data_IF_714713799873
#
_entry.id   IF_714713799873
#
_cell.length_a   1.000
_cell.length_b   1.000
_cell.length_c   1.000
_cell.angle_alpha   90.00
_cell.angle_beta   90.00
_cell.angle_gamma   90.00
#
_symmetry.space_group_name_H-M   'P 1'
#
loop_
_entity.id
_entity.type
_entity.pdbx_description
1 polymer ?
#
# COMPACT_ATOMS: atom_id res chain seq x y z
N UNK A 1 3.73 -22.28 6.16
CA UNK A 1 4.47 -21.44 5.17
C UNK A 1 3.56 -20.87 4.38
N UNK A 2 3.46 -19.37 4.49
CA UNK A 2 2.37 -18.59 3.48
C UNK A 2 3.48 -17.72 2.39
N UNK A 3 2.98 -17.62 1.44
CA UNK A 3 3.71 -16.01 0.31
C UNK A 3 2.23 -15.69 0.17
N UNK A 4 2.69 -14.42 0.34
CA UNK A 4 2.04 -13.02 0.18
C UNK A 4 2.80 -12.53 -1.34
N UNK A 5 1.10 -12.26 -2.44
CA UNK A 5 1.73 -12.15 -3.32
C UNK A 5 0.69 -10.32 -3.73
N UNK A 6 1.76 -9.35 -4.04
CA UNK A 6 1.52 -8.17 -4.06
C UNK A 6 2.27 -7.86 -5.79
N UNK A 7 1.12 -7.31 -6.74
CA UNK A 7 1.05 -7.20 -7.76
C UNK A 7 0.56 -5.69 -7.97
N UNK A 8 1.51 -4.61 -8.54
CA UNK A 8 1.13 -2.97 -8.35
C UNK A 8 1.89 -2.82 -10.14
N UNK A 9 1.44 -1.52 -10.19
CA UNK A 9 1.41 -1.19 -11.89
C UNK A 9 3.15 -1.07 -11.90
N UNK A 10 4.06 -0.75 -11.16
CA UNK A 10 5.60 -0.91 -10.71
C UNK A 10 6.25 -2.33 -10.81
N UNK A 11 5.40 -3.66 -10.55
CA UNK A 11 5.88 -4.54 -10.48
C UNK A 11 5.30 -5.68 -9.49
N UNK A 12 5.83 -6.84 -9.80
CA UNK A 12 5.29 -7.75 -8.66
C UNK A 12 6.16 -7.89 -7.55
N UNK A 13 5.71 -7.89 -6.67
CA UNK A 13 6.78 -8.64 -5.04
C UNK A 13 5.98 -9.72 -4.16
N UNK A 14 7.13 -11.01 -3.69
CA UNK A 14 6.20 -11.70 -3.08
C UNK A 14 6.82 -12.16 -1.99
N UNK A 15 6.68 -12.28 -0.76
CA UNK A 15 7.55 -12.48 0.33
C UNK A 15 6.68 -13.84 0.83
N UNK A 16 7.32 -14.72 1.47
CA UNK A 16 7.45 -16.42 1.90
C UNK A 16 7.71 -16.11 3.73
N UNK A 17 7.02 -15.92 4.98
CA UNK A 17 6.90 -16.20 6.13
C UNK A 17 6.39 -17.19 6.85
N UNK A 18 7.25 -17.48 7.80
CA UNK A 18 6.82 -19.09 8.45
C UNK A 18 6.47 -18.21 9.92
N UNK A 19 5.80 -19.04 10.32
CA UNK A 19 4.99 -18.92 11.47
C UNK A 19 5.74 -19.92 12.71
N UNK A 20 6.23 -19.61 14.02
CA UNK A 20 6.91 -19.90 14.63
C UNK A 20 6.10 -21.18 15.75
N UNK A 21 6.51 -22.25 15.55
CA UNK A 21 5.60 -23.01 16.60
C UNK A 21 5.16 -22.29 17.92
N UNK A 22 4.32 -22.44 18.27
CA UNK A 22 3.56 -21.96 19.59
C UNK A 22 4.11 -19.79 20.06
N UNK A 23 4.21 -19.37 18.54
CA UNK A 23 4.08 -17.90 19.02
C UNK A 23 3.34 -17.35 18.15
N UNK A 24 3.35 -16.12 18.08
CA UNK A 24 2.64 -14.96 17.28
C UNK A 24 3.90 -14.80 16.14
N UNK A 25 5.48 -14.65 16.70
CA UNK A 25 6.43 -14.00 15.83
C UNK A 25 6.43 -15.03 14.35
N UNK A 26 6.90 -14.14 13.06
CA UNK A 26 6.97 -14.39 11.78
C UNK A 26 8.55 -14.22 11.49
N UNK A 27 8.73 -15.42 10.86
CA UNK A 27 10.39 -15.21 10.52
C UNK A 27 10.38 -15.09 9.07
N UNK A 28 11.12 -14.35 8.26
CA UNK A 28 10.93 -14.24 6.82
C UNK A 28 11.88 -15.52 6.60
N UNK A 29 11.53 -15.95 5.40
CA UNK A 29 11.75 -17.04 4.76
C UNK A 29 12.47 -16.91 3.54
N UNK A 30 12.05 -16.34 2.24
CA UNK A 30 12.13 -15.84 1.42
C UNK A 30 11.64 -14.08 1.03
N UNK A 31 12.27 -13.32 -0.07
CA UNK A 31 11.46 -12.22 -0.61
C UNK A 31 12.28 -11.89 -1.94
N UNK A 32 11.48 -11.50 -2.58
CA UNK A 32 11.63 -11.10 -3.89
C UNK A 32 10.69 -10.20 -5.02
N UNK A 33 11.42 -9.75 -5.89
CA UNK A 33 10.52 -8.37 -6.48
C UNK A 33 10.95 -8.38 -8.03
N UNK A 34 10.29 -8.27 -8.85
CA UNK A 34 10.34 -8.01 -9.91
C UNK A 34 9.54 -6.39 -10.60
N UNK A 35 10.02 -6.02 -11.61
CA UNK A 35 9.90 -4.44 -11.81
C UNK A 35 8.89 -4.82 -13.06
N UNK A 36 7.81 -4.41 -13.63
CA UNK A 36 7.16 -4.53 -14.99
C UNK A 36 7.51 -3.37 -15.58
N UNK A 37 6.93 -3.46 -17.00
CA UNK A 37 6.66 -2.29 -18.20
C UNK A 37 5.63 -1.77 -17.03
N UNK A 38 5.47 -0.46 -17.71
CA UNK A 38 4.20 0.41 -18.03
C UNK A 38 3.29 0.02 -18.31
N UNK A 39 1.89 0.26 -17.99
CA UNK A 39 0.72 -0.69 -18.57
C UNK A 39 0.36 -1.64 -18.61
N UNK A 40 1.87 -2.79 -18.26
CA UNK A 40 1.11 -4.16 -17.90
C UNK A 40 -0.07 -4.09 -16.72
N UNK A 41 0.03 -3.40 -15.49
CA UNK A 41 -0.94 -3.62 -14.49
C UNK A 41 -1.63 -2.23 -14.68
N UNK A 42 -3.01 -1.40 -14.62
CA UNK A 42 -3.27 -0.53 -14.26
C UNK A 42 -4.54 -0.49 -13.38
N UNK A 43 -3.83 0.86 -11.94
CA UNK A 43 -4.99 0.96 -11.54
C UNK A 43 -5.93 -0.24 -11.04
N UNK A 44 -5.40 -1.82 -10.38
CA UNK A 44 -5.29 -2.90 -10.02
C UNK A 44 -5.99 -3.88 -10.91
N UNK A 45 -6.12 -3.24 -12.90
CA UNK A 45 -6.84 -4.36 -13.82
C UNK A 45 -5.33 -4.86 -14.70
N UNK A 46 -5.48 -6.44 -15.04
CA UNK A 46 -4.16 -7.12 -15.58
C UNK A 46 -4.19 -6.61 -17.11
N UNK A 47 -3.76 -5.47 -17.68
CA UNK A 47 -3.81 -5.30 -18.94
C UNK A 47 -3.04 -5.65 -19.83
N UNK A 48 -1.95 -6.64 -19.70
CA UNK A 48 -1.44 -7.65 -20.08
C UNK A 48 -1.23 -8.64 -19.39
N UNK A 49 -1.62 -9.98 -19.32
CA UNK A 49 -2.26 -10.79 -18.38
C UNK A 49 -0.66 -11.97 -19.04
N UNK A 50 -0.46 -11.90 -19.97
CA UNK A 50 0.77 -12.71 -21.10
C UNK A 50 2.08 -12.29 -20.16
N UNK A 51 2.26 -10.93 -20.16
CA UNK A 51 3.56 -10.51 -19.84
C UNK A 51 3.22 -10.44 -18.36
N UNK A 52 2.41 -10.28 -17.50
CA UNK A 52 2.43 -10.47 -16.12
C UNK A 52 2.67 -11.82 -15.61
N UNK A 53 2.32 -13.23 -16.37
CA UNK A 53 2.28 -13.83 -16.37
C UNK A 53 4.51 -14.85 -16.36
N UNK A 54 4.69 -14.22 -17.22
CA UNK A 54 6.02 -14.28 -17.46
C UNK A 54 6.88 -13.41 -16.49
N UNK A 55 6.41 -12.48 -15.85
CA UNK A 55 7.25 -11.99 -14.56
C UNK A 55 6.76 -12.73 -13.15
N UNK A 56 5.17 -13.17 -13.53
CA UNK A 56 5.11 -14.19 -12.08
C UNK A 56 6.14 -15.51 -12.37
N UNK A 57 6.39 -16.11 -13.12
CA UNK A 57 7.32 -17.11 -13.44
C UNK A 57 8.95 -16.92 -12.92
N UNK A 58 9.06 -15.59 -13.70
CA UNK A 58 10.42 -15.52 -13.40
C UNK A 58 10.56 -14.61 -11.39
N UNK A 59 9.72 -14.43 -11.28
CA UNK A 59 9.41 -14.22 -9.68
C UNK A 59 9.55 -15.22 -8.54
N UNK A 60 8.99 -16.20 -9.19
CA UNK A 60 9.24 -17.44 -8.96
C UNK A 60 10.51 -18.31 -8.73
N UNK A 61 11.17 -18.40 -9.71
CA UNK A 61 12.63 -18.57 -10.12
C UNK A 61 13.80 -18.17 -9.07
N UNK A 62 13.47 -16.75 -9.70
CA UNK A 62 14.45 -15.46 -8.56
C UNK A 62 14.45 -15.44 -7.47
N UNK A 63 13.30 -15.60 -6.98
CA UNK A 63 13.02 -15.75 -5.48
C UNK A 63 13.07 -16.83 -4.62
N UNK A 64 13.64 -18.13 -6.00
CA UNK A 64 13.06 -19.92 -5.11
C UNK A 64 12.36 -20.58 -4.45
N UNK A 65 11.14 -19.49 -4.92
CA UNK A 65 10.14 -20.12 -3.93
C UNK A 65 9.67 -21.33 -4.18
N UNK A 66 8.92 -22.48 -3.42
CA UNK A 66 8.96 -24.32 -3.49
C UNK A 66 7.04 -23.91 -3.35
N UNK A 67 6.15 -23.49 -2.58
CA UNK A 67 4.91 -23.29 -2.60
C UNK A 67 4.64 -22.76 -3.85
N UNK A 68 3.38 -23.36 -4.23
CA UNK A 68 2.43 -22.51 -5.32
C UNK A 68 1.09 -21.78 -4.83
N UNK A 69 1.19 -22.20 -3.38
CA UNK A 69 -0.39 -21.53 -2.72
C UNK A 69 0.43 -19.80 -2.45
N UNK A 70 -0.29 -19.02 -3.30
CA UNK A 70 -0.23 -17.38 -2.56
C UNK A 70 -1.69 -16.95 -2.23
N UNK A 71 -1.70 -16.04 -0.97
CA UNK A 71 -2.63 -15.20 -1.02
C UNK A 71 -2.23 -13.88 -1.37
N UNK A 72 -3.01 -13.71 -2.24
CA UNK A 72 -2.71 -12.22 -3.41
C UNK A 72 -3.79 -10.85 -2.97
N UNK A 73 -3.45 -9.65 -2.83
CA UNK A 73 -4.10 -8.48 -2.98
C UNK A 73 -4.66 -8.14 -3.94
N UNK A 74 -6.14 -7.62 -3.88
CA UNK A 74 -6.64 -6.69 -4.77
C UNK A 74 -6.12 -5.13 -4.43
N UNK A 75 -5.70 -4.39 -5.32
CA UNK A 75 -5.74 -2.99 -5.36
C UNK A 75 -6.78 -2.17 -4.67
N UNK A 76 -6.68 -1.14 -3.73
CA UNK A 76 -8.26 -0.55 -3.17
C UNK A 76 -8.48 -0.02 -3.70
N UNK A 77 -8.35 0.47 -5.32
CA UNK A 77 -9.17 1.45 -5.98
C UNK A 77 -10.16 0.25 -6.55
N UNK A 78 -10.00 -1.06 -6.55
CA UNK A 78 -10.95 -2.22 -6.96
C UNK A 78 -11.96 -2.60 -5.76
N UNK A 79 -12.09 -2.07 -4.91
CA UNK A 79 -12.73 -2.45 -3.76
C UNK A 79 -13.08 -1.41 -3.42
N UNK A 80 -14.50 -1.53 -3.48
CA UNK A 80 -15.43 -0.32 -2.37
C UNK A 80 -15.34 -0.67 -0.87
N UNK A 81 -14.53 0.16 -0.12
CA UNK A 81 -14.67 0.53 1.49
C UNK A 81 -15.36 1.21 1.97
N UNK A 82 -17.47 0.84 2.95
CA UNK A 82 -18.23 1.49 3.52
C UNK A 82 -18.15 0.89 5.03
N UNK A 83 -18.19 2.31 5.94
CA UNK A 83 -18.61 1.93 7.38
C UNK A 83 -20.37 2.37 7.00
N UNK A 84 -21.11 1.00 7.54
CA UNK A 84 -22.10 1.24 8.25
C UNK A 84 -22.54 0.76 9.20
N UNK A 85 -23.80 1.61 9.71
CA UNK A 85 -24.67 1.01 11.11
C UNK A 85 -25.80 -0.05 10.81
N UNK A 86 -26.18 -0.90 10.84
CA UNK A 86 -26.79 -2.00 10.57
C UNK A 86 -27.32 -3.03 11.38
N UNK A 87 -29.04 -3.64 12.17
CA UNK A 87 -29.60 -3.97 12.95
C UNK A 87 -28.64 -4.83 13.26
N UNK A 88 -28.48 -4.80 14.86
CA UNK A 88 -28.07 -5.76 15.72
C UNK A 88 -28.91 -7.12 15.45
N UNK A 89 -27.88 -7.97 15.55
CA UNK A 89 -27.97 -9.68 15.10
C UNK A 89 -26.96 -10.93 15.67
N UNK A 90 -27.44 -12.15 15.55
CA UNK A 90 -26.40 -12.83 16.03
C UNK A 90 -25.43 -13.39 14.70
N UNK A 91 -24.09 -13.47 14.91
CA UNK A 91 -23.10 -13.19 13.84
C UNK A 91 -23.48 -14.46 12.69
N UNK A 92 -24.23 -15.52 12.94
CA UNK A 92 -24.63 -16.65 12.02
C UNK A 92 -25.57 -15.99 10.58
N UNK A 93 -27.11 -15.27 11.70
CA UNK A 93 -27.82 -14.43 11.12
C UNK A 93 -27.48 -13.35 9.80
N UNK A 94 -26.18 -12.60 10.63
CA UNK A 94 -25.97 -11.31 9.94
C UNK A 94 -24.86 -11.37 8.87
N UNK A 95 -24.58 -12.86 8.77
CA UNK A 95 -23.86 -13.18 7.50
C UNK A 95 -24.75 -13.46 6.21
N UNK A 96 -25.66 -14.09 7.17
CA UNK A 96 -26.73 -14.64 5.93
C UNK A 96 -27.38 -13.01 5.58
N UNK A 97 -27.46 -12.42 6.37
CA UNK A 97 -28.73 -11.17 6.30
C UNK A 97 -27.79 -10.00 5.43
N UNK A 98 -26.36 -10.23 5.29
CA UNK A 98 -25.68 -9.32 5.06
C UNK A 98 -25.84 -8.53 3.62
N UNK A 99 -26.10 -9.38 2.43
CA UNK A 99 -26.45 -9.26 1.10
C UNK A 99 -27.46 -8.24 1.25
N UNK A 100 -28.05 -8.68 1.71
CA UNK A 100 -29.57 -7.74 1.52
C UNK A 100 -29.68 -6.73 2.68
N UNK A 101 -28.91 -6.69 3.52
CA UNK A 101 -28.99 -5.28 4.40
C UNK A 101 -27.87 -3.71 3.87
N UNK A 102 -26.90 -4.74 2.77
CA UNK A 102 -26.01 -3.63 2.12
C UNK A 102 -26.73 -3.32 0.81
N UNK A 103 -27.61 -3.60 0.34
CA UNK A 103 -27.89 -3.78 -0.92
C UNK A 103 -28.61 -2.41 -1.67
N UNK A 104 -29.02 -1.91 -0.90
CA UNK A 104 -29.37 0.04 -1.09
C UNK A 104 -28.18 0.90 -0.47
N UNK A 105 -27.44 0.46 0.22
CA UNK A 105 -26.08 1.04 0.91
C UNK A 105 -24.50 1.10 0.45
N UNK A 106 -24.93 0.34 -0.72
CA UNK A 106 -23.64 0.16 -1.71
C UNK A 106 -24.03 0.75 -3.06
N UNK A 107 -23.35 1.82 -3.61
CA UNK A 107 -23.66 1.70 -5.15
C UNK A 107 -22.92 0.48 -5.79
N UNK A 108 -23.06 -0.26 -5.43
CA UNK A 108 -22.64 -1.29 -6.41
C UNK A 108 -23.86 -2.57 -6.87
N UNK A 109 -23.80 -3.31 -7.80
CA UNK A 109 -24.54 -4.63 -7.24
C UNK A 109 -24.06 -5.76 -6.43
N UNK A 110 -24.59 -5.79 -5.65
CA UNK A 110 -23.94 -6.79 -4.55
C UNK A 110 -24.44 -8.49 -4.94
N UNK A 111 -24.68 -8.46 -5.78
CA UNK A 111 -25.05 -10.00 -6.34
C UNK A 111 -24.13 -10.16 -6.94
N UNK A 112 -23.31 -9.37 -8.05
CA UNK A 112 -21.98 -9.82 -8.66
C UNK A 112 -20.70 -9.55 -7.67
N UNK A 113 -20.83 -8.98 -6.49
CA UNK A 113 -19.86 -8.94 -5.62
C UNK A 113 -19.52 -9.73 -4.67
N UNK A 114 -18.39 -9.75 -4.53
CA UNK A 114 -17.86 -10.62 -3.32
C UNK A 114 -17.73 -9.59 -2.56
N UNK A 115 -18.41 -9.97 -1.19
CA UNK A 115 -18.70 -8.84 -0.25
C UNK A 115 -17.79 -9.57 1.40
N UNK A 116 -17.12 -8.73 1.83
CA UNK A 116 -16.38 -9.10 3.20
C UNK A 116 -17.00 -7.82 4.08
N UNK A 117 -16.87 -8.03 5.23
CA UNK A 117 -17.64 -6.79 6.42
C UNK A 117 -16.35 -7.73 7.70
N UNK A 118 -15.94 -6.29 8.04
CA UNK A 118 -15.89 -6.53 9.53
C UNK A 118 -16.30 -5.49 10.82
N UNK A 119 -16.27 -5.91 11.72
CA UNK A 119 -17.10 -5.44 13.09
C UNK A 119 -16.22 -4.81 13.57
N UNK A 120 -17.04 -3.78 13.42
CA UNK A 120 -15.83 -2.63 14.11
C UNK A 120 -16.39 -2.30 15.53
N UNK A 121 -17.68 -2.07 16.28
CA UNK A 121 -18.06 -1.69 17.05
C UNK A 121 -20.11 -2.16 17.56
N UNK A 122 -20.12 -2.55 18.94
CA UNK A 122 -21.59 -2.51 18.47
C UNK A 122 -21.90 -0.85 19.13
N UNK A 123 -22.95 0.04 18.86
CA UNK A 123 -23.42 1.01 19.47
C UNK A 123 -24.73 1.11 19.13
N UNK A 124 -25.31 2.40 20.19
CA UNK A 124 -27.18 2.38 20.37
C UNK A 124 -27.01 3.43 19.25
N UNK A 125 -28.35 3.24 18.77
CA UNK A 125 -28.96 4.40 17.86
C UNK A 125 -30.50 5.09 18.01
N UNK A 126 -30.89 6.07 18.42
CA UNK A 126 -31.92 6.84 18.09
C UNK A 126 -32.23 6.00 17.02
N UNK A 127 -33.90 5.51 16.94
CA UNK A 127 -34.46 5.64 15.55
C UNK A 127 -35.13 6.53 15.60
N UNK A 128 -36.26 6.72 14.23
CA UNK A 128 -37.38 7.99 14.00
C UNK A 128 -38.39 8.15 15.01
N UNK A 129 -38.44 7.11 15.58
CA UNK A 129 -39.22 7.30 17.15
C UNK A 129 -38.80 7.83 18.08
N UNK A 130 -37.53 7.55 18.68
CA UNK A 130 -36.32 8.08 20.03
C UNK A 130 -36.44 6.98 20.50
N UNK A 131 -36.50 5.26 20.00
CA UNK A 131 -36.34 4.17 20.78
C UNK A 131 -34.79 3.72 20.35
N UNK A 132 -34.28 3.37 21.72
CA UNK A 132 -32.68 2.93 21.45
C UNK A 132 -32.73 1.82 20.70
N UNK A 133 -32.19 1.58 19.69
CA UNK A 133 -31.99 -0.17 18.79
C UNK A 133 -29.97 0.06 19.33
N UNK A 134 -29.94 -1.34 18.87
CA UNK A 134 -28.67 -1.58 19.28
C UNK A 134 -28.46 -2.25 17.56
N UNK A 135 -26.82 -1.41 17.37
CA UNK A 135 -26.56 -1.95 15.50
C UNK A 135 -25.58 -1.99 15.79
N UNK A 136 -24.75 -3.45 14.95
CA UNK A 136 -23.35 -3.70 14.80
C UNK A 136 -22.94 -2.34 13.38
N UNK A 137 -21.99 -1.56 13.81
CA UNK A 137 -20.99 -0.48 13.12
C UNK A 137 -20.14 -1.49 12.40
N UNK A 138 -20.12 -1.88 11.38
CA UNK A 138 -19.34 -2.48 10.40
C UNK A 138 -18.59 -1.70 9.15
N UNK A 139 -17.30 -2.10 8.98
CA UNK A 139 -16.24 -1.72 7.61
C UNK A 139 -16.96 -3.30 6.31
N UNK A 140 -17.73 -2.70 5.66
CA UNK A 140 -17.88 -3.58 4.24
C UNK A 140 -17.32 -3.03 3.12
N UNK A 141 -16.67 -4.45 3.10
CA UNK A 141 -15.80 -4.48 1.52
C UNK A 141 -16.50 -5.08 0.86
N UNK A 142 -16.57 -4.69 -0.71
CA UNK A 142 -17.43 -5.25 -2.15
C UNK A 142 -16.32 -5.15 -2.96
N UNK A 143 -16.00 -6.07 -3.93
CA UNK A 143 -15.22 -5.92 -4.69
C UNK A 143 -16.16 -7.20 -5.59
N UNK A 144 -15.78 -6.76 -7.16
CA UNK A 144 -16.45 -7.44 -8.68
C UNK A 144 -15.53 -8.78 -8.55
N UNK A 145 -16.26 -9.86 -8.35
CA UNK A 145 -16.54 -11.06 -8.86
C UNK A 145 -15.73 -11.62 -9.46
N UNK A 146 -16.21 -11.24 -10.87
CA UNK A 146 -15.40 -11.60 -12.32
C UNK A 146 -13.84 -10.81 -12.27
N UNK A 147 -13.93 -9.80 -12.01
CA UNK A 147 -12.43 -9.25 -11.61
C UNK A 147 -11.31 -10.25 -10.59
N UNK A 148 -11.93 -10.78 -9.97
CA UNK A 148 -11.17 -11.14 -8.82
C UNK A 148 -10.87 -12.91 -9.38
N UNK A 149 -12.08 -13.52 -10.08
CA UNK A 149 -11.56 -14.71 -11.25
C UNK A 149 -10.86 -14.72 -12.48
N UNK A 150 -10.89 -13.65 -13.11
CA UNK A 150 -10.04 -12.93 -14.02
C UNK A 150 -8.09 -12.84 -13.31
N UNK A 151 -8.49 -12.25 -12.30
CA UNK A 151 -7.24 -12.39 -11.20
C UNK A 151 -6.40 -13.92 -11.02
N UNK A 152 -7.50 -14.43 -10.50
CA UNK A 152 -6.65 -15.72 -10.19
C UNK A 152 -6.62 -16.80 -11.65
N UNK A 153 -7.09 -16.48 -12.75
CA UNK A 153 -6.76 -17.14 -13.70
C UNK A 153 -5.44 -16.94 -14.43
N UNK A 154 -5.07 -15.50 -14.55
CA UNK A 154 -3.65 -15.04 -14.64
C UNK A 154 -2.87 -15.63 -13.84
N UNK A 155 -2.77 -15.74 -12.44
CA UNK A 155 -2.12 -16.64 -11.40
C UNK A 155 -1.52 -18.03 -11.75
N UNK A 156 -2.98 -18.49 -12.19
CA UNK A 156 -3.36 -20.24 -12.58
C UNK A 156 -2.00 -20.35 -13.34
N UNK A 157 -2.22 -19.27 -15.00
CA UNK A 157 -1.77 -19.41 -16.04
C UNK A 157 -0.14 -19.28 -15.69
N UNK A 158 0.36 -18.48 -14.23
CA UNK A 158 1.31 -18.52 -14.26
C UNK A 158 2.17 -19.74 -13.40
N UNK A 159 1.10 -20.73 -13.39
CA UNK A 159 1.66 -21.99 -12.53
C UNK A 159 1.32 -21.81 -10.84
N UNK A 160 0.44 -20.83 -10.64
CA UNK A 160 0.50 -20.28 -9.51
C UNK A 160 -1.10 -21.31 -8.59
N UNK A 161 -1.31 -21.24 -7.41
CA UNK A 161 -2.59 -21.54 -6.81
C UNK A 161 -3.22 -20.04 -6.29
N UNK A 162 -3.84 -19.70 -6.45
CA UNK A 162 -4.79 -17.98 -5.58
C UNK A 162 -5.47 -19.21 -4.21
N UNK A 163 -4.85 -19.21 -3.29
CA UNK A 163 -5.47 -19.84 -1.57
C UNK A 163 -6.23 -18.81 -1.22
N UNK A 164 -6.06 -17.19 -1.31
CA UNK A 164 -6.38 -16.25 -0.33
C UNK A 164 -6.73 -15.15 -1.71
N UNK A 165 -7.47 -14.29 -1.48
CA UNK A 165 -7.78 -13.09 -1.88
C UNK A 165 -7.82 -12.23 -0.44
N UNK A 166 -7.50 -11.14 -0.67
CA UNK A 166 -7.90 -10.00 0.22
C UNK A 166 -7.63 -8.81 -0.17
N UNK A 167 -7.57 -7.49 1.17
CA UNK A 167 -7.45 -6.28 0.81
C UNK A 167 -6.37 -6.11 1.00
N UNK A 168 -5.68 -4.79 -0.02
CA UNK A 168 -4.22 -4.29 0.60
C UNK A 168 -3.95 -3.64 1.58
N UNK A 169 -5.12 -2.76 2.24
CA UNK A 169 -5.24 -2.30 3.53
C UNK A 169 -5.22 -3.50 4.41
N UNK A 170 -6.32 -4.16 4.83
CA UNK A 170 -5.89 -5.25 5.67
C UNK A 170 -4.80 -5.73 5.68
N UNK A 171 -4.38 -5.85 4.48
CA UNK A 171 -2.12 -6.82 4.41
C UNK A 171 -1.52 -5.31 5.45
N UNK A 172 -1.64 -3.87 4.83
CA UNK A 172 -1.11 -3.11 5.62
C UNK A 172 -0.98 -2.70 7.07
N UNK A 173 -2.31 -3.16 7.38
CA UNK A 173 -1.95 -3.42 9.12
C UNK A 173 -1.72 -4.50 9.15
N UNK A 174 -1.92 -5.56 8.94
CA UNK A 174 -1.06 -6.57 9.83
C UNK A 174 0.39 -6.75 9.38
N UNK A 175 0.92 -6.12 8.34
CA UNK A 175 2.21 -5.81 7.95
C UNK A 175 2.90 -4.82 9.11
N UNK A 176 1.93 -3.29 9.72
CA UNK A 176 2.37 -2.90 10.72
C UNK A 176 2.23 -3.29 12.08
N UNK A 177 1.12 -4.09 12.05
CA UNK A 177 1.34 -4.85 13.33
C UNK A 177 2.20 -6.44 13.84
N UNK A 178 2.54 -6.58 13.06
CA UNK A 178 3.15 -7.89 13.04
C UNK A 178 3.43 -8.60 14.02
N UNK A 179 1.64 -8.68 14.71
CA UNK A 179 1.53 -10.00 15.60
C UNK A 179 1.40 -9.32 16.97
N UNK A 180 2.14 -8.01 16.97
CA UNK A 180 2.28 -7.20 18.41
C UNK A 180 0.64 -5.98 18.44
N UNK A 181 -0.34 -6.09 19.05
CA UNK A 181 -0.93 -5.51 19.03
C UNK A 181 -0.65 -4.05 19.66
N UNK A 182 -0.66 -2.91 19.20
CA UNK A 182 -0.82 -1.82 20.35
C UNK A 182 -0.83 -1.80 21.82
N UNK A 183 -0.23 -1.47 22.42
CA UNK A 183 -0.64 -1.48 23.78
C UNK A 183 -1.33 -0.59 24.86
N UNK A 184 -1.86 0.65 23.53
CA UNK A 184 -2.63 1.92 23.93
C UNK A 184 -3.99 2.35 23.08
N UNK A 185 -4.22 2.92 23.33
CA UNK A 185 -5.76 2.91 22.91
C UNK A 185 -5.78 4.08 21.47
N UNK A 186 -4.38 4.30 21.02
CA UNK A 186 -4.47 5.35 19.86
C UNK A 186 -4.30 4.96 18.48
N UNK A 187 -4.82 5.60 17.54
CA UNK A 187 -4.79 5.23 16.35
C UNK A 187 -3.52 5.56 15.80
N UNK A 188 -3.21 5.07 14.67
CA UNK A 188 -2.17 5.18 13.66
C UNK A 188 -2.58 5.31 12.43
N UNK A 189 -2.10 6.09 11.90
CA UNK A 189 -2.55 6.64 9.92
C UNK A 189 -1.22 5.75 9.09
N UNK A 190 -1.65 5.11 8.55
CA UNK A 190 -0.72 4.57 7.23
C UNK A 190 -1.14 5.15 5.55
N UNK A 191 -0.33 5.39 5.01
CA UNK A 191 -0.16 5.94 3.61
C UNK A 191 0.67 4.85 2.90
N UNK A 192 0.11 4.32 2.10
CA UNK A 192 0.85 3.66 1.10
C UNK A 192 0.92 4.44 -0.29
N UNK A 193 1.85 4.97 -0.20
CA UNK A 193 2.13 5.79 -2.22
C UNK A 193 2.31 4.68 -2.80
N UNK A 194 1.86 3.91 -3.33
CA UNK A 194 2.62 2.85 -4.67
C UNK A 194 2.66 3.95 -5.90
N UNK A 195 2.20 2.98 -7.32
CA UNK A 195 2.77 3.92 -8.71
C UNK A 195 1.55 4.39 -8.82
N UNK A 196 0.42 3.84 -9.58
CA UNK A 196 -0.83 4.53 -9.59
C UNK A 196 -1.59 4.94 -8.63
N UNK A 197 -1.63 4.73 -7.13
CA UNK A 197 -2.49 5.53 -6.17
C UNK A 197 -1.88 5.60 -4.65
N UNK A 198 -2.90 6.57 -4.20
CA UNK A 198 -2.42 6.85 -2.70
C UNK A 198 -3.81 6.07 -1.98
N UNK A 199 -2.96 5.37 -1.05
CA UNK A 199 -3.88 4.59 -0.24
C UNK A 199 -3.80 4.79 1.24
N UNK A 200 -4.65 5.24 2.26
CA UNK A 200 -4.64 5.91 3.30
C UNK A 200 -5.78 5.24 4.56
N UNK A 201 -4.64 4.20 5.56
CA UNK A 201 -5.73 3.64 6.18
C UNK A 201 -5.41 4.19 7.46
N UNK A 202 -6.41 3.97 8.30
CA UNK A 202 -5.87 3.81 9.81
C UNK A 202 -6.67 3.21 10.16
N UNK A 203 -6.18 2.70 11.83
CA UNK A 203 -6.15 1.15 12.36
C UNK A 203 -5.98 1.79 14.12
N UNK A 204 -7.01 1.04 14.67
CA UNK A 204 -6.51 1.20 16.27
C UNK A 204 -6.75 -0.38 16.66
N UNK A 205 -5.66 -0.74 17.00
CA UNK A 205 -5.02 -1.95 17.65
C UNK A 205 -5.21 -2.90 17.13
N UNK A 206 -4.70 -2.81 15.51
CA UNK A 206 -4.85 -3.17 14.59
C UNK A 206 -6.17 -4.00 13.76
N UNK A 207 -7.13 -3.26 13.92
CA UNK A 207 -8.27 -3.07 13.33
C UNK A 207 -8.69 -2.01 13.01
N UNK A 208 -8.96 -2.20 11.37
CA UNK A 208 -9.48 -1.31 10.88
C UNK A 208 -10.39 0.10 11.54
N UNK A 209 -10.30 1.22 11.30
CA UNK A 209 -10.88 2.02 11.42
C UNK A 209 -11.66 2.89 10.03
N UNK A 210 -10.82 3.55 9.03
CA UNK A 210 -10.98 4.44 8.38
C UNK A 210 -9.89 3.54 6.98
N UNK A 211 -10.63 3.38 5.45
CA UNK A 211 -9.75 3.02 4.25
C UNK A 211 -10.31 4.04 3.65
N UNK A 212 -9.43 4.93 2.73
CA UNK A 212 -9.62 5.43 1.87
C UNK A 212 -8.53 5.26 0.50
N UNK A 213 -8.69 4.96 -0.74
CA UNK A 213 -8.24 5.06 -1.59
C UNK A 213 -8.12 6.19 -2.91
N UNK A 214 -7.28 6.73 -3.19
CA UNK A 214 -6.91 7.64 -4.35
C UNK A 214 -6.33 7.36 -5.36
N UNK A 215 -6.87 6.87 -6.60
CA UNK A 215 -6.65 7.05 -7.74
C UNK A 215 -6.33 7.79 -8.62
N UNK A 216 -4.83 7.63 -9.79
CA UNK A 216 -4.56 8.73 -10.10
C UNK A 216 -3.55 9.71 -9.28
N UNK A 217 -3.12 9.23 -7.74
CA UNK A 217 -2.51 9.68 -7.23
C UNK A 217 -1.29 9.24 -6.58
N UNK A 218 -0.47 8.58 -7.57
CA UNK A 218 0.73 7.35 -7.53
C UNK A 218 1.83 8.43 -8.33
N UNK A 219 3.08 7.19 -7.89
CA UNK A 219 4.53 8.14 -8.63
C UNK A 219 4.17 8.02 -9.92
N UNK A 220 3.33 7.23 -10.77
CA UNK A 220 3.16 7.07 -12.38
C UNK A 220 2.69 8.64 -12.85
N UNK A 221 1.86 9.14 -12.00
CA UNK A 221 1.39 10.43 -12.32
C UNK A 221 1.91 11.61 -12.51
N UNK A 222 2.99 11.39 -11.67
CA UNK A 222 4.29 12.51 -11.30
C UNK A 222 5.17 12.26 -12.68
N UNK A 223 5.41 11.10 -12.93
CA UNK A 223 6.11 10.60 -14.18
C UNK A 223 5.71 10.97 -15.49
N UNK A 224 3.92 10.90 -15.85
CA UNK A 224 3.77 11.42 -17.07
C UNK A 224 3.76 12.59 -16.73
N UNK A 225 3.59 12.98 -15.77
CA UNK A 225 3.30 14.72 -15.91
C UNK A 225 4.78 15.08 -16.41
N UNK A 226 5.98 15.00 -16.38
CA UNK A 226 7.48 14.61 -16.60
C UNK A 226 7.18 14.88 -17.60
N UNK A 227 7.41 13.79 -18.64
CA UNK A 227 6.99 12.87 -19.83
C UNK A 227 6.49 13.41 -20.82
N UNK A 228 5.35 14.63 -20.30
CA UNK A 228 4.41 15.78 -20.91
C UNK A 228 5.38 16.47 -21.40
N UNK A 229 5.49 17.86 -20.36
CA UNK A 229 6.31 18.56 -19.92
C UNK A 229 7.40 18.60 -20.74
N UNK A 230 8.00 17.60 -20.59
CA UNK A 230 9.83 17.48 -21.35
C UNK A 230 10.05 16.77 -22.54
N UNK A 231 8.78 15.99 -23.40
CA UNK A 231 8.42 15.72 -24.50
C UNK A 231 9.36 14.06 -24.14
N UNK A 232 9.05 13.31 -23.15
CA UNK A 232 9.88 12.62 -23.09
C UNK A 232 8.89 11.02 -23.14
N UNK A 233 9.98 10.26 -23.40
CA UNK A 233 9.20 8.55 -23.06
C UNK A 233 9.17 8.26 -21.17
N UNK A 234 8.21 7.36 -20.78
CA UNK A 234 7.88 7.42 -19.85
C UNK A 234 9.00 6.31 -19.00
N UNK A 235 9.89 5.89 -19.48
CA UNK A 235 11.42 5.64 -18.83
C UNK A 235 12.36 6.32 -18.68
N UNK A 236 12.61 7.22 -19.29
CA UNK A 236 13.21 8.47 -19.62
C UNK A 236 12.89 9.81 -18.36
N UNK A 237 11.76 9.86 -18.37
CA UNK A 237 10.94 10.66 -17.34
C UNK A 237 11.01 10.30 -16.08
N UNK A 238 10.69 8.69 -15.96
CA UNK A 238 10.94 8.32 -14.75
C UNK A 238 12.26 8.41 -14.04
N UNK A 239 13.38 8.16 -14.69
CA UNK A 239 15.00 8.21 -14.11
C UNK A 239 14.97 9.82 -13.78
N UNK A 240 14.66 10.46 -14.90
CA UNK A 240 14.61 11.69 -14.45
C UNK A 240 13.87 12.36 -13.02
N UNK A 241 13.14 11.62 -13.28
CA UNK A 241 12.17 11.97 -11.58
C UNK A 241 12.89 11.53 -10.51
N UNK A 242 13.33 10.57 -10.68
CA UNK A 242 14.10 9.49 -9.69
C UNK A 242 15.58 10.45 -9.21
N UNK A 243 16.05 10.70 -10.54
CA UNK A 243 17.74 11.64 -10.14
C UNK A 243 17.50 12.94 -9.64
N UNK A 244 16.33 14.07 -10.17
CA UNK A 244 16.21 15.00 -9.40
C UNK A 244 15.38 15.14 -7.90
N UNK A 245 14.80 14.29 -7.84
CA UNK A 245 13.64 14.20 -6.67
C UNK A 245 12.92 15.48 -6.58
N UNK A 246 12.45 15.64 -5.14
CA UNK A 246 11.86 17.32 -4.72
C UNK A 246 13.18 18.30 -4.23
N UNK A 247 14.00 17.83 -4.62
CA UNK A 247 15.20 18.74 -2.94
C UNK A 247 16.35 19.13 -4.36
N UNK A 248 16.40 18.85 -5.56
CA UNK A 248 17.08 18.79 -6.66
C UNK A 248 18.31 17.44 -6.90
N UNK A 249 18.84 17.67 -7.75
CA UNK A 249 20.39 16.41 -7.80
C UNK A 249 20.94 16.46 -6.89
N UNK A 250 21.43 15.00 -6.42
CA UNK A 250 22.40 15.05 -4.85
C UNK A 250 23.77 15.92 -5.35
N UNK A 251 24.09 16.56 -4.54
CA UNK A 251 25.43 17.23 -4.85
C UNK A 251 26.62 16.08 -5.17
N UNK A 252 27.21 16.45 -6.58
CA UNK A 252 28.20 16.00 -7.05
C UNK A 252 29.65 16.04 -6.09
N UNK A 253 29.44 15.16 -5.03
CA UNK A 253 31.17 14.96 -3.61
C UNK A 253 32.16 14.69 -5.34
N UNK A 254 32.82 15.92 -5.69
CA UNK A 254 34.02 15.46 -6.15
C UNK A 254 35.14 15.08 -5.20
N UNK A 255 36.14 13.75 -5.32
CA UNK A 255 36.81 14.07 -4.04
C UNK A 255 37.68 15.06 -4.23
N UNK A 256 37.90 16.43 -3.75
CA UNK A 256 38.94 17.05 -3.88
C UNK A 256 40.59 16.52 -3.12
N UNK A 257 41.00 16.17 -4.42
CA UNK A 257 43.07 16.16 -3.80
C UNK A 257 43.47 16.79 -2.65
N UNK A 258 43.72 16.28 -1.76
CA UNK A 258 43.75 16.61 0.09
C UNK A 258 45.15 18.37 -0.53
N UNK A 259 45.74 18.69 -1.75
CA UNK A 259 46.80 20.06 -2.19
C UNK A 259 46.47 20.97 -1.93
N UNK A 260 44.68 21.46 -2.07
CA UNK A 260 44.35 22.56 -2.51
C UNK A 260 43.19 23.26 -1.79
N UNK A 261 43.20 23.11 -0.83
CA UNK A 261 41.94 23.64 0.42
C UNK A 261 41.55 25.05 0.30
N UNK A 262 42.70 25.91 0.05
CA UNK A 262 42.70 27.35 0.22
C UNK A 262 42.26 27.77 -1.42
N UNK A 263 42.43 27.43 -3.02
CA UNK A 263 42.00 27.58 -4.36
C UNK A 263 40.76 27.71 -4.43
N UNK A 264 39.91 27.00 -3.86
CA UNK A 264 38.11 26.52 -4.11
C UNK A 264 37.14 27.22 -3.23
N UNK A 265 37.79 28.27 -2.78
CA UNK A 265 36.51 29.33 -2.07
C UNK A 265 36.09 30.30 -3.00
N UNK A 266 36.54 30.51 -4.17
CA UNK A 266 36.27 31.52 -4.57
C UNK A 266 36.13 31.36 -6.26
N UNK A 267 35.86 30.10 -7.03
CA UNK A 267 35.16 29.20 -7.98
C UNK A 267 34.97 28.02 -7.85
N UNK A 268 33.80 27.78 -7.44
CA UNK A 268 33.33 27.09 -7.24
C UNK A 268 32.39 26.83 -8.71
N UNK A 269 32.52 25.87 -9.86
CA UNK A 269 31.98 25.94 -11.06
C UNK A 269 30.59 25.86 -10.89
N UNK A 270 29.71 26.74 -11.15
CA UNK A 270 28.28 26.12 -11.51
C UNK A 270 27.71 24.99 -12.35
N UNK A 271 28.33 24.33 -12.04
CA UNK A 271 27.99 23.09 -12.84
C UNK A 271 26.69 23.54 -13.89
N UNK A 272 26.70 23.63 -14.95
CA UNK A 272 25.42 23.89 -15.98
C UNK A 272 24.58 22.94 -15.35
N UNK A 273 23.37 23.54 -14.85
CA UNK A 273 22.29 23.05 -14.42
C UNK A 273 21.36 22.84 -15.75
N UNK A 274 21.00 21.62 -15.45
CA UNK A 274 20.35 21.01 -16.97
C UNK A 274 18.91 21.77 -16.94
N UNK A 275 18.20 22.75 -17.72
CA UNK A 275 17.40 23.53 -17.36
C UNK A 275 16.05 22.61 -17.57
N UNK A 276 16.53 21.12 -17.96
CA UNK A 276 15.40 20.37 -17.25
C UNK A 276 14.94 19.91 -15.79
N UNK A 277 15.91 20.37 -14.89
CA UNK A 277 15.96 20.22 -13.63
C UNK A 277 14.86 20.83 -13.06
N UNK A 278 15.01 22.50 -13.60
CA UNK A 278 13.93 23.15 -13.06
C UNK A 278 12.34 23.21 -13.51
N UNK A 279 11.96 22.37 -14.55
CA UNK A 279 10.76 21.56 -15.09
C UNK A 279 9.93 20.62 -14.45
N UNK A 280 10.74 19.74 -13.96
CA UNK A 280 10.78 18.69 -13.12
C UNK A 280 10.56 19.08 -11.76
N UNK A 281 11.45 20.24 -10.91
CA UNK A 281 10.76 20.71 -9.81
C UNK A 281 9.46 21.14 -9.65
N UNK A 282 9.07 22.32 -11.15
CA UNK A 282 7.68 22.82 -10.96
C UNK A 282 6.93 21.66 -11.27
N UNK A 283 7.20 20.42 -12.04
CA UNK A 283 6.13 19.34 -11.81
C UNK A 283 5.85 18.55 -10.62
N UNK A 284 6.71 18.63 -10.12
CA UNK A 284 6.82 17.59 -8.74
C UNK A 284 6.48 18.22 -7.44
N UNK A 285 6.61 20.00 -7.28
CA UNK A 285 6.43 20.52 -6.33
C UNK A 285 4.56 20.51 -6.16
N UNK A 286 3.76 20.62 -7.27
CA UNK A 286 2.42 21.07 -7.19
C UNK A 286 1.91 19.13 -6.77
N UNK A 287 2.62 18.42 -7.35
CA UNK A 287 2.17 17.04 -7.18
C UNK A 287 2.21 16.51 -5.51
N UNK A 288 3.48 16.85 -5.26
CA UNK A 288 3.73 16.50 -3.78
C UNK A 288 3.00 17.00 -3.13
N UNK A 289 1.96 18.29 -3.23
CA UNK A 289 1.49 19.15 -1.81
C UNK A 289 0.11 18.40 -2.60
N UNK A 290 -0.69 17.76 -3.55
CA UNK A 290 -2.11 17.20 -3.65
C UNK A 290 -1.53 15.99 -2.87
N UNK A 291 -0.27 15.24 -3.04
CA UNK A 291 -0.24 14.05 -1.75
C UNK A 291 -0.17 14.76 -0.07
N UNK A 292 0.59 15.26 0.07
CA UNK A 292 -0.17 16.11 1.40
C UNK A 292 -1.51 16.00 1.59
N UNK A 293 -1.72 17.11 1.02
CA UNK A 293 -3.54 17.36 0.76
C UNK A 293 -4.01 15.86 1.62
N UNK A 294 -4.11 15.31 0.04
CA UNK A 294 -5.53 14.22 0.30
C UNK A 294 -4.87 13.15 1.37
N UNK A 295 -3.47 13.11 1.77
CA UNK A 295 -3.38 12.34 3.51
C UNK A 295 -4.06 13.23 4.64
N UNK A 296 -4.01 14.68 4.76
CA UNK A 296 -4.24 15.54 5.33
C UNK A 296 -6.02 15.48 5.25
N UNK A 297 -6.84 15.34 4.17
CA UNK A 297 -8.20 15.41 3.83
C UNK A 297 -8.33 14.08 4.22
N UNK A 298 -7.67 13.03 4.18
CA UNK A 298 -8.22 11.52 4.57
C UNK A 298 -8.53 11.76 5.89
N UNK A 299 -6.94 11.94 6.87
CA UNK A 299 -7.04 11.76 8.29
C UNK A 299 -8.29 13.50 8.85
N UNK A 300 -8.36 14.27 7.98
CA UNK A 300 -9.51 15.42 8.76
C UNK A 300 -10.96 14.35 9.10
N UNK A 301 -11.35 13.61 8.02
CA UNK A 301 -12.64 13.12 7.43
C UNK A 301 -12.35 12.24 8.73
N UNK A 302 -11.76 11.53 8.97
CA UNK A 302 -11.55 10.73 9.97
C UNK A 302 -12.01 10.92 11.45
N UNK A 303 -11.35 12.22 11.56
CA UNK A 303 -11.85 13.18 12.75
C UNK A 303 -13.21 13.00 12.73
N UNK A 304 -13.83 13.62 11.89
CA UNK A 304 -14.73 14.53 11.55
C UNK A 304 -15.92 13.28 12.42
N UNK A 305 -15.55 11.69 11.90
CA UNK A 305 -16.67 10.73 11.68
C UNK A 305 -16.29 10.01 12.85
N UNK A 306 -15.03 10.09 14.12
CA UNK A 306 -14.68 9.43 14.96
C UNK A 306 -14.24 10.53 16.15
N UNK A 307 -15.15 11.41 16.49
CA UNK A 307 -14.75 12.56 17.92
C UNK A 307 -14.24 11.56 18.54
N UNK A 308 -13.45 12.04 19.03
CA UNK A 308 -12.08 11.79 20.17
C UNK A 308 -10.86 10.69 20.03
N UNK A 309 -11.17 10.57 18.74
CA UNK A 309 -10.60 9.93 18.50
C UNK A 309 -8.38 10.72 18.24
N UNK A 310 -7.59 10.31 18.23
CA UNK A 310 -6.51 10.65 18.27
C UNK A 310 -5.53 10.20 16.78
N UNK A 311 -4.96 10.51 15.88
CA UNK A 311 -3.48 10.16 15.55
C UNK A 311 -2.50 10.19 16.16
N UNK A 312 -1.91 8.81 16.74
CA UNK A 312 -0.16 9.19 16.88
C UNK A 312 0.99 9.27 16.26
N UNK A 313 0.88 8.56 15.37
CA UNK A 313 1.84 8.89 14.12
C UNK A 313 1.20 8.36 12.85
N UNK A 314 1.90 8.45 11.45
CA UNK A 314 1.91 8.29 10.19
C UNK A 314 3.40 7.87 9.98
N UNK A 315 3.06 6.67 9.24
CA UNK A 315 3.53 5.45 8.90
C UNK A 315 3.37 5.17 7.37
N UNK A 316 4.36 6.08 6.45
CA UNK A 316 4.59 6.09 5.14
C UNK A 316 5.50 4.49 4.52
N UNK A 317 4.54 4.35 3.37
CA UNK A 317 5.32 3.07 2.61
C UNK A 317 4.95 3.28 1.21
N UNK A 318 5.29 2.07 0.27
CA UNK A 318 4.75 2.32 -1.01
C UNK A 318 6.54 2.29 -1.74
N UNK A 319 6.40 2.12 -2.97
CA UNK A 319 7.53 3.08 -4.01
C UNK A 319 7.73 4.29 -4.18
N UNK A 320 6.80 5.16 -4.13
CA UNK A 320 6.62 6.37 -4.45
C UNK A 320 7.56 7.20 -3.25
N UNK A 321 7.18 6.54 -1.86
CA UNK A 321 8.28 6.92 -1.00
C UNK A 321 9.43 7.05 -0.99
N UNK A 322 10.12 6.68 -1.68
CA UNK A 322 11.62 6.30 -1.74
C UNK A 322 11.86 7.79 -2.58
N UNK A 323 11.27 8.85 -3.52
CA UNK A 323 11.62 9.80 -3.89
C UNK A 323 12.05 10.70 -3.17
N UNK A 324 13.33 11.38 -3.32
CA UNK A 324 13.94 11.93 -2.50
C UNK A 324 13.47 13.42 -2.10
N UNK A 325 13.12 13.89 -0.94
CA UNK A 325 12.65 15.13 -0.48
C UNK A 325 10.86 14.77 0.03
N UNK A 326 10.62 13.51 -0.36
CA UNK A 326 9.17 13.66 -0.17
C UNK A 326 8.48 13.10 1.01
N UNK A 327 9.55 12.13 2.04
CA UNK A 327 8.89 12.11 3.31
C UNK A 327 9.52 13.67 4.03
N UNK A 328 10.77 13.79 3.92
CA UNK A 328 10.46 14.99 4.78
C UNK A 328 9.48 16.27 4.87
N UNK A 329 9.10 16.69 2.95
CA UNK A 329 7.75 17.38 3.12
C UNK A 329 6.92 16.76 3.65
N UNK A 330 6.14 15.55 3.60
CA UNK A 330 4.98 15.13 3.96
C UNK A 330 5.02 15.31 5.71
N UNK A 331 6.55 15.23 6.69
CA UNK A 331 6.86 15.17 8.37
C UNK A 331 6.85 16.78 8.28
N UNK A 332 6.96 17.49 7.31
CA UNK A 332 7.11 19.38 7.53
C UNK A 332 5.91 19.73 7.74
N UNK A 333 4.76 19.29 6.43
CA UNK A 333 3.46 19.56 6.67
C UNK A 333 2.24 18.91 7.59
N UNK A 334 2.84 18.17 8.11
CA UNK A 334 1.78 17.40 8.72
C UNK A 334 1.67 17.55 10.18
N UNK A 335 1.04 17.09 10.89
CA UNK A 335 1.35 17.81 12.40
C UNK A 335 1.32 16.67 13.27
N UNK A 336 1.81 15.25 12.75
CA UNK A 336 1.81 13.74 13.19
C UNK A 336 3.72 13.46 13.48
N UNK A 337 4.27 12.30 13.64
CA UNK A 337 5.04 12.11 13.88
C UNK A 337 5.02 11.18 12.67
N UNK A 338 6.15 11.31 11.59
CA UNK A 338 6.15 10.60 10.20
C UNK A 338 7.16 10.00 10.19
N UNK A 339 7.00 8.40 9.99
CA UNK A 339 8.01 7.36 9.79
C UNK A 339 7.53 6.55 8.50
N UNK A 340 9.00 5.95 7.89
CA UNK A 340 9.02 5.21 6.79
C UNK A 340 8.71 3.31 7.76
N UNK A 341 8.09 2.78 6.80
CA UNK A 341 7.88 1.44 6.98
C UNK A 341 8.99 0.41 6.29
N UNK A 342 9.68 -0.12 7.21
CA UNK A 342 10.60 -1.01 7.05
C UNK A 342 9.63 -2.17 7.26
N UNK A 343 8.70 -2.81 6.34
CA UNK A 343 8.21 -4.13 6.66
C UNK A 343 9.13 -5.56 7.09
N UNK A 344 10.13 -5.60 6.63
CA UNK A 344 10.54 -6.82 6.98
C UNK A 344 12.43 -6.50 8.36
N UNK A 345 12.23 -5.35 8.59
CA UNK A 345 13.35 -5.24 9.82
C UNK A 345 12.95 -6.08 11.01
N UNK A 346 13.59 -6.51 11.57
CA UNK A 346 12.97 -6.91 13.29
C UNK A 346 12.52 -8.26 12.58
N UNK A 347 12.24 -8.84 11.29
CA UNK A 347 11.64 -10.36 11.37
C UNK A 347 13.37 -10.91 11.35
N UNK A 348 13.31 -11.98 12.31
CA UNK A 348 14.38 -13.35 11.97
C UNK A 348 14.37 -13.85 10.27
N UNK A 349 15.04 -13.65 10.14
CA UNK A 349 15.16 -14.03 8.63
C UNK A 349 16.67 -15.25 8.15
N UNK A 350 16.14 -16.10 7.58
CA UNK A 350 16.62 -17.15 7.08
C UNK A 350 18.04 -16.54 6.98
N UNK A 351 19.71 -17.30 6.73
CA UNK A 351 20.31 -16.79 6.42
C UNK A 351 20.72 -16.80 4.64
N UNK A 352 19.89 -16.98 4.46
CA UNK A 352 19.77 -17.01 2.76
C UNK A 352 19.49 -15.51 2.46
N UNK A 353 18.02 -15.22 3.03
CA UNK A 353 17.40 -13.71 3.21
C UNK A 353 18.01 -12.24 3.59
N UNK A 354 19.69 -12.34 4.61
CA UNK A 354 20.21 -11.78 5.18
C UNK A 354 21.03 -10.81 4.29
N UNK A 355 21.17 -11.34 2.97
CA UNK A 355 21.90 -10.65 1.72
C UNK A 355 21.16 -10.31 0.94
N UNK A 356 20.36 -9.95 0.87
CA UNK A 356 18.99 -9.87 -0.11
C UNK A 356 17.75 -9.32 0.28
N UNK A 357 17.78 -9.27 1.74
CA UNK A 357 16.17 -8.60 2.28
C UNK A 357 16.75 -6.99 2.56
N UNK A 358 15.91 -6.20 1.53
CA UNK A 358 16.08 -4.86 1.52
C UNK A 358 15.50 -4.30 2.64
N UNK A 359 15.46 -3.48 3.32
CA UNK A 359 14.89 -2.86 4.61
C UNK A 359 14.08 -2.14 3.31
N UNK A 360 13.03 -2.61 2.00
CA UNK A 360 12.76 -2.22 1.29
C UNK A 360 10.87 -2.14 1.36
N UNK A 361 10.62 -0.70 1.43
CA UNK A 361 9.47 -0.35 1.60
C UNK A 361 7.98 -1.01 0.89
N UNK A 362 8.56 -1.00 -0.06
CA UNK A 362 8.32 -1.78 -1.46
C UNK A 362 7.09 -3.19 -1.03
N UNK A 363 8.18 -3.88 -0.22
CA UNK A 363 7.47 -4.96 0.13
C UNK A 363 6.45 -5.49 1.31
N UNK A 364 5.79 -3.97 1.87
CA UNK A 364 4.97 -3.81 3.12
C UNK A 364 3.80 -5.07 2.51
N UNK A 365 3.03 -4.90 1.72
CA UNK A 365 1.57 -5.47 1.15
C UNK A 365 2.18 -6.89 0.83
N UNK A 366 3.32 -7.51 0.23
CA UNK A 366 3.39 -8.82 0.51
C UNK A 366 3.75 -9.08 1.07
N UNK A 367 4.66 -8.57 2.97
CA UNK A 367 4.90 -8.95 3.91
C UNK A 367 3.56 -9.17 4.74
N UNK A 368 2.85 -8.47 4.29
CA UNK A 368 0.93 -8.22 5.28
C UNK A 368 0.22 -9.26 4.47
N UNK A 369 0.01 -9.80 3.18
CA UNK A 369 -0.57 -10.40 2.46
C UNK A 369 0.22 -12.01 3.04
N UNK A 370 1.35 -12.08 3.43
CA UNK A 370 2.13 -12.94 3.80
C UNK A 370 1.34 -13.53 5.36
N UNK A 371 1.44 -12.71 6.00
CA UNK A 371 0.54 -13.04 7.64
C UNK A 371 -0.97 -12.97 7.34
N UNK A 372 -1.27 -13.39 6.35
CA UNK A 372 -2.85 -13.81 5.96
C UNK A 372 -3.20 -14.95 6.82
N UNK A 373 -4.21 -15.38 7.89
CA UNK A 373 -5.07 -16.36 8.95
C UNK A 373 -5.16 -17.20 7.34
N UNK A 374 -4.92 -18.15 6.43
CA UNK A 374 -5.19 -18.74 5.80
C UNK A 374 -5.21 -19.88 6.27
N UNK A 375 -7.17 -19.80 6.43
CA UNK A 375 -8.13 -20.96 6.88
C UNK A 375 -8.06 -21.75 6.30
N UNK A 376 -7.26 -23.63 6.82
CA UNK A 376 -7.19 -24.53 6.53
C UNK A 376 -8.82 -24.84 5.72
N UNK A 377 -9.36 -24.81 4.50
CA UNK A 377 -10.53 -25.18 4.17
C UNK A 377 -10.67 -26.99 4.70
N UNK A 378 -11.44 -26.73 5.12
CA UNK A 378 -11.87 -27.80 5.72
C UNK A 378 -12.77 -29.25 5.00
#
# INVERSE_FOLDING_TARGET
>A
MAIGLDIGGSGVRAVEVARRRGSTDFRLVRAACIDLPPGVVVNGSFEDPAALAKALRRLWRQGGFRSRKVAFGLAESTVLSRQLDLPWMPPADFQAALRYQVQDALPVDTRSSELAYHLLDEVQRSDASGQQADMNRILVLAADREAIVEQARVLRRAGLEPAAVDSSAFALIRAWCRGQLPSNSQSHAIADLGAGQLTVVVHSHGQPRFIRSVANLGGDTATEAIAEALDLDFEDAEELKRSVGLNGPAPVVVPVAESSVFAALDSAPSLPTDPRIGQVLGTLGPWATTVVQEIRNSIDYFHSTSPGTTISSLTLCGRTICLNGLVDRIATQLPYPVRQFEPLLGLQASRRVSRQAPTDTRMVLAAGLAMHPMQKVA
#
